data_IF_223334851190
#
_entry.id   IF_223334851190
#
_cell.length_a   1.000
_cell.length_b   1.000
_cell.length_c   1.000
_cell.angle_alpha   90.00
_cell.angle_beta   90.00
_cell.angle_gamma   90.00
#
_symmetry.space_group_name_H-M   'P 1'
#
loop_
_entity.id
_entity.type
_entity.pdbx_description
1 polymer ?
#
# COMPACT_ATOMS: atom_id res chain seq x y z
N UNK A 1 -41.01 70.18 -5.78
CA UNK A 1 -40.64 70.20 -4.41
C UNK A 1 -39.51 69.01 -4.37
N UNK A 2 -38.24 69.60 -4.71
CA UNK A 2 -36.86 69.60 -4.01
C UNK A 2 -36.83 67.67 -3.44
N UNK A 3 -35.46 67.70 -3.32
CA UNK A 3 -34.58 66.66 -3.20
C UNK A 3 -33.81 66.69 -1.62
N UNK A 4 -34.13 65.73 -1.34
CA UNK A 4 -33.08 65.31 -0.22
C UNK A 4 -31.83 64.42 -0.02
N UNK A 5 -30.46 64.86 0.37
CA UNK A 5 -29.59 64.81 0.32
C UNK A 5 -28.59 64.19 1.49
N UNK A 6 -27.47 63.43 1.22
CA UNK A 6 -26.22 63.46 1.92
C UNK A 6 -26.26 62.31 3.34
N UNK A 7 -25.81 61.53 3.57
CA UNK A 7 -24.41 61.54 3.75
C UNK A 7 -23.59 60.14 3.91
N UNK A 8 -22.34 59.66 3.03
CA UNK A 8 -21.34 58.89 3.42
C UNK A 8 -20.56 59.22 4.92
N UNK A 9 -19.97 58.17 5.60
CA UNK A 9 -18.97 58.04 6.78
C UNK A 9 -17.81 57.23 6.28
N UNK A 10 -17.07 57.77 6.57
CA UNK A 10 -15.51 57.16 6.38
C UNK A 10 -15.09 56.54 7.78
N UNK A 11 -14.60 55.57 7.45
CA UNK A 11 -14.45 54.72 8.71
C UNK A 11 -12.64 55.47 9.02
N UNK A 12 -12.36 55.48 10.38
CA UNK A 12 -11.23 55.73 10.70
C UNK A 12 -9.88 55.01 11.01
N UNK A 13 -8.55 54.76 10.73
CA UNK A 13 -7.33 54.57 10.70
C UNK A 13 -7.05 54.53 12.65
N UNK A 14 -6.16 53.34 12.88
CA UNK A 14 -5.74 53.36 14.25
C UNK A 14 -4.42 53.90 14.44
N UNK A 15 -4.62 54.61 15.63
CA UNK A 15 -3.28 55.39 15.91
C UNK A 15 -2.20 54.42 17.14
N UNK A 16 -1.34 54.75 16.70
CA UNK A 16 -0.24 54.08 17.03
C UNK A 16 -0.19 54.82 18.37
N UNK A 17 0.21 54.55 19.40
CA UNK A 17 0.90 55.56 20.60
C UNK A 17 2.47 55.33 20.90
N UNK A 18 3.00 56.21 20.81
CA UNK A 18 4.75 56.83 21.52
C UNK A 18 4.59 56.68 22.74
N UNK A 19 5.50 55.58 23.35
CA UNK A 19 5.90 55.78 24.60
C UNK A 19 7.25 56.01 24.83
N UNK A 20 7.44 57.10 25.57
CA UNK A 20 9.09 58.06 25.79
C UNK A 20 9.85 57.19 27.00
N UNK A 21 10.94 57.33 26.46
CA UNK A 21 11.43 56.75 28.01
C UNK A 21 11.99 57.67 29.26
N UNK A 22 11.78 57.09 30.36
CA UNK A 22 12.69 58.11 31.75
C UNK A 22 14.45 57.65 31.83
N UNK A 23 14.99 58.60 31.80
CA UNK A 23 16.43 58.41 32.42
C UNK A 23 17.07 58.26 33.75
N UNK A 24 18.45 57.62 33.64
CA UNK A 24 19.01 57.28 34.38
C UNK A 24 19.31 57.00 35.66
N UNK A 25 19.98 55.71 36.12
CA UNK A 25 20.42 55.49 37.20
C UNK A 25 21.91 54.77 36.83
N UNK A 26 22.68 55.61 37.14
CA UNK A 26 24.34 54.98 37.22
C UNK A 26 24.37 53.99 38.60
N UNK A 27 25.02 52.70 38.17
CA UNK A 27 25.66 51.92 39.20
C UNK A 27 26.44 51.26 38.18
N UNK A 28 28.06 51.55 38.73
CA UNK A 28 29.36 50.52 39.35
C UNK A 28 29.66 49.22 38.20
N UNK A 29 30.95 49.62 37.72
CA UNK A 29 32.24 48.69 37.42
C UNK A 29 31.80 47.80 37.99
N UNK A 30 31.78 46.36 37.41
CA UNK A 30 32.72 45.16 38.13
C UNK A 30 32.99 44.09 36.73
N UNK A 31 34.02 44.18 36.02
CA UNK A 31 34.41 43.40 34.41
C UNK A 31 34.82 41.72 35.10
N UNK A 32 33.70 41.29 34.98
CA UNK A 32 33.89 39.65 34.85
C UNK A 32 34.47 39.56 33.53
N UNK A 33 35.03 38.99 32.97
CA UNK A 33 35.36 38.22 31.37
C UNK A 33 35.26 37.16 31.82
N UNK A 34 34.02 36.86 31.15
CA UNK A 34 33.61 35.54 30.76
C UNK A 34 35.10 35.15 29.22
N UNK A 35 35.79 34.38 29.52
CA UNK A 35 36.10 33.38 28.71
C UNK A 35 35.29 32.76 27.86
N UNK A 36 34.71 32.99 26.85
CA UNK A 36 34.06 32.43 26.12
C UNK A 36 34.67 31.26 25.32
N UNK A 37 35.10 30.28 25.96
CA UNK A 37 35.88 28.93 24.67
C UNK A 37 34.63 28.69 24.35
N UNK A 38 35.22 29.24 23.00
CA UNK A 38 34.30 28.66 21.83
C UNK A 38 34.97 27.41 21.21
N UNK A 39 34.31 26.23 21.51
CA UNK A 39 35.03 24.54 21.37
C UNK A 39 34.53 24.73 19.79
N UNK A 40 35.49 24.84 18.92
CA UNK A 40 35.20 24.75 17.58
C UNK A 40 35.12 22.99 17.65
N UNK A 41 33.75 22.56 17.46
CA UNK A 41 33.16 21.66 17.15
C UNK A 41 33.35 21.24 15.82
N UNK A 42 34.96 21.25 15.20
CA UNK A 42 34.97 20.38 13.78
C UNK A 42 34.28 19.33 13.54
N UNK A 43 33.32 19.25 12.48
CA UNK A 43 32.43 18.30 12.40
C UNK A 43 33.55 17.48 11.85
N UNK A 44 33.39 15.77 12.83
CA UNK A 44 34.61 14.72 12.05
C UNK A 44 33.35 14.40 10.72
N UNK A 45 34.23 14.62 9.87
CA UNK A 45 34.44 14.19 8.42
C UNK A 45 33.61 12.81 8.44
N UNK A 46 32.81 12.31 7.87
CA UNK A 46 32.65 10.96 8.11
C UNK A 46 33.63 10.47 7.02
N UNK A 47 34.14 9.53 6.91
CA UNK A 47 35.28 8.86 5.55
C UNK A 47 34.51 8.54 4.77
N UNK A 48 33.95 9.22 3.51
CA UNK A 48 33.30 8.25 2.97
C UNK A 48 33.73 7.04 2.64
N UNK A 49 33.25 5.92 2.75
CA UNK A 49 33.88 4.60 2.09
C UNK A 49 34.15 4.45 1.24
N UNK A 50 35.39 4.04 0.97
CA UNK A 50 35.95 3.82 -0.38
C UNK A 50 35.68 3.61 -1.05
N UNK A 51 35.43 4.41 -2.48
CA UNK A 51 34.72 3.94 -3.78
C UNK A 51 35.40 2.95 -4.61
N UNK A 52 35.20 1.49 -4.67
CA UNK A 52 35.71 0.95 -5.48
C UNK A 52 35.30 1.08 -7.46
N UNK A 53 36.37 1.08 -8.00
CA UNK A 53 36.22 1.45 -9.69
C UNK A 53 35.54 -0.29 -9.71
N UNK A 54 34.64 -0.37 -10.90
CA UNK A 54 34.52 -2.00 -11.93
C UNK A 54 34.17 -1.59 -13.12
N UNK A 55 34.35 -2.59 -14.10
CA UNK A 55 34.19 -2.62 -15.31
C UNK A 55 32.50 -3.51 -15.62
N UNK A 56 31.63 -2.63 -15.74
CA UNK A 56 30.63 -3.33 -16.59
C UNK A 56 31.06 -4.31 -17.66
N UNK A 57 30.78 -5.79 -17.17
CA UNK A 57 30.68 -6.94 -18.48
C UNK A 57 29.26 -6.87 -19.11
N UNK A 58 28.23 -6.97 -18.47
CA UNK A 58 27.19 -7.24 -18.43
C UNK A 58 25.55 -6.78 -17.65
N UNK A 59 24.58 -6.73 -17.95
CA UNK A 59 23.49 -6.62 -16.91
C UNK A 59 22.55 -7.92 -17.38
N UNK A 60 22.66 -8.47 -15.92
CA UNK A 60 21.80 -9.46 -15.45
C UNK A 60 20.29 -9.19 -15.61
N UNK A 61 19.68 -8.32 -14.93
CA UNK A 61 18.47 -8.24 -14.06
C UNK A 61 18.28 -6.79 -14.12
N UNK A 62 17.25 -6.21 -13.48
CA UNK A 62 17.39 -4.44 -12.63
C UNK A 62 18.04 -4.45 -12.07
N UNK A 63 18.37 -5.50 -11.20
CA UNK A 63 19.20 -4.72 -9.78
C UNK A 63 20.36 -5.76 -9.68
N UNK A 64 20.76 -6.29 -10.83
CA UNK A 64 21.99 -6.93 -10.30
C UNK A 64 22.58 -6.82 -11.83
N UNK A 65 24.36 -6.90 -11.69
CA UNK A 65 25.32 -6.83 -13.07
C UNK A 65 26.25 -7.67 -12.85
N UNK A 66 26.97 -8.00 -13.75
CA UNK A 66 28.17 -8.64 -13.51
C UNK A 66 29.13 -7.66 -14.37
N UNK A 67 30.58 -7.45 -13.39
CA UNK A 67 31.37 -6.69 -13.77
C UNK A 67 32.63 -7.29 -13.07
N UNK A 68 33.59 -6.62 -13.83
CA UNK A 68 35.03 -6.80 -13.30
C UNK A 68 35.48 -5.77 -12.35
N UNK A 69 35.81 -6.34 -10.65
CA UNK A 69 36.29 -5.43 -9.87
C UNK A 69 37.39 -6.06 -9.26
N UNK A 70 38.39 -5.06 -9.11
CA UNK A 70 39.92 -5.12 -8.86
C UNK A 70 40.64 -6.71 -9.50
N UNK A 71 40.03 -6.79 -10.96
CA UNK A 71 40.47 -8.17 -11.54
C UNK A 71 39.73 -9.35 -11.47
N UNK A 72 38.83 -9.44 -10.70
CA UNK A 72 38.14 -10.31 -10.74
C UNK A 72 36.39 -10.52 -11.19
N UNK A 73 35.98 -11.07 -12.01
CA UNK A 73 34.41 -10.94 -12.69
C UNK A 73 33.77 -11.00 -10.91
N UNK A 74 32.66 -10.10 -11.14
CA UNK A 74 31.73 -9.77 -9.70
C UNK A 74 30.37 -10.12 -10.22
N UNK A 75 29.47 -10.78 -9.47
CA UNK A 75 28.18 -11.08 -9.49
C UNK A 75 27.54 -9.64 -8.54
N UNK A 76 27.33 -8.64 -8.61
CA UNK A 76 26.90 -7.34 -8.25
C UNK A 76 25.51 -6.99 -8.05
N UNK A 77 24.69 -7.27 -6.72
CA UNK A 77 23.51 -7.02 -6.43
C UNK A 77 23.50 -5.66 -5.83
N UNK A 78 22.68 -5.03 -6.10
CA UNK A 78 22.49 -3.72 -5.45
C UNK A 78 21.61 -2.91 -4.23
N UNK A 79 22.30 -2.81 -3.48
CA UNK A 79 21.85 -2.75 -2.31
C UNK A 79 20.37 -1.99 -1.86
N UNK A 80 20.10 -2.08 -0.95
CA UNK A 80 18.65 -1.31 -0.71
C UNK A 80 17.33 -1.25 -1.48
N UNK A 81 17.14 -1.87 -2.70
CA UNK A 81 16.77 -2.09 -3.74
C UNK A 81 15.87 -3.56 -4.41
N UNK A 82 14.57 -3.79 -4.59
CA UNK A 82 14.10 -5.03 -4.92
C UNK A 82 13.38 -4.66 -6.38
N UNK A 83 13.97 -5.36 -7.58
CA UNK A 83 13.43 -4.69 -9.03
C UNK A 83 12.21 -6.48 -9.04
N UNK A 84 11.17 -6.45 -9.80
CA UNK A 84 10.38 -7.48 -10.10
C UNK A 84 11.04 -8.20 -10.94
N UNK A 85 10.98 -9.77 -10.42
CA UNK A 85 11.59 -10.80 -10.88
C UNK A 85 11.21 -11.21 -12.57
N UNK A 86 12.59 -11.27 -13.37
CA UNK A 86 12.06 -11.82 -14.47
C UNK A 86 10.56 -12.43 -15.09
N UNK A 87 10.50 -11.96 -16.48
CA UNK A 87 8.88 -12.79 -16.89
C UNK A 87 7.74 -11.59 -15.63
N UNK A 88 7.70 -11.10 -14.78
CA UNK A 88 6.89 -10.40 -14.28
C UNK A 88 6.47 -9.04 -14.91
N UNK A 89 5.87 -8.52 -14.38
CA UNK A 89 5.53 -6.76 -14.80
C UNK A 89 6.29 -6.04 -14.44
N UNK A 90 7.29 -5.45 -15.39
CA UNK A 90 7.82 -4.04 -15.28
C UNK A 90 9.30 -4.94 -15.21
N UNK A 91 9.74 -6.17 -15.18
CA UNK A 91 11.03 -6.58 -15.08
C UNK A 91 12.03 -5.87 -16.05
N UNK A 92 11.21 -6.51 -17.19
CA UNK A 92 12.23 -6.16 -18.42
C UNK A 92 12.39 -4.55 -18.30
N UNK A 93 11.47 -3.67 -18.02
CA UNK A 93 11.65 -2.47 -18.19
C UNK A 93 12.99 -1.93 -17.39
N UNK A 94 12.61 -2.71 -16.14
CA UNK A 94 13.76 -2.39 -15.13
C UNK A 94 14.99 -2.83 -15.64
N UNK A 95 15.32 -3.57 -16.29
CA UNK A 95 16.45 -4.42 -16.67
C UNK A 95 17.30 -3.35 -17.37
N UNK A 96 16.49 -2.88 -18.37
CA UNK A 96 16.60 -2.19 -20.18
C UNK A 96 16.99 -0.75 -19.77
N UNK A 97 16.49 -0.30 -18.20
CA UNK A 97 16.91 1.04 -17.64
C UNK A 97 18.36 0.70 -17.13
N UNK A 98 18.43 -0.62 -16.37
CA UNK A 98 19.89 -0.64 -15.74
C UNK A 98 21.06 -0.77 -16.78
N UNK A 99 20.43 -1.83 -17.85
CA UNK A 99 21.07 -1.82 -19.16
C UNK A 99 21.63 -0.76 -20.11
N UNK A 100 20.85 0.52 -20.05
CA UNK A 100 21.07 1.96 -20.74
C UNK A 100 21.83 2.60 -19.87
N UNK A 101 21.60 2.62 -18.60
CA UNK A 101 22.21 3.33 -17.24
C UNK A 101 24.37 3.07 -17.33
N UNK A 102 23.95 1.35 -17.29
CA UNK A 102 25.30 0.47 -17.43
C UNK A 102 25.74 -0.24 -18.84
N UNK A 103 26.04 0.42 -19.32
CA UNK A 103 26.14 -0.29 -20.90
C UNK A 103 27.41 -0.99 -20.36
N UNK A 104 27.66 -1.98 -21.62
CA UNK A 104 29.17 -3.03 -20.83
C UNK A 104 30.28 -2.38 -21.53
N UNK A 105 31.18 -2.52 -20.76
CA UNK A 105 32.25 -1.59 -21.02
C UNK A 105 32.30 -0.36 -19.65
N UNK A 106 30.86 0.22 -19.52
CA UNK A 106 30.98 1.19 -18.60
C UNK A 106 32.01 1.09 -17.30
N UNK A 107 32.76 2.46 -16.90
CA UNK A 107 33.35 2.34 -15.65
C UNK A 107 32.06 2.88 -14.57
N UNK A 108 32.27 1.76 -13.51
CA UNK A 108 31.04 2.32 -12.75
C UNK A 108 32.21 2.44 -10.69
N UNK A 109 31.24 3.45 -10.14
CA UNK A 109 31.72 3.34 -9.29
C UNK A 109 30.60 2.42 -7.54
N UNK A 110 31.63 1.84 -6.86
CA UNK A 110 30.70 0.77 -6.67
C UNK A 110 31.14 0.96 -4.94
N UNK A 111 29.89 1.07 -4.20
CA UNK A 111 30.30 1.58 -2.76
C UNK A 111 29.70 0.37 -1.70
N UNK A 112 30.39 -0.01 -0.58
CA UNK A 112 29.68 -0.87 -0.16
C UNK A 112 29.21 -0.22 1.39
N UNK A 113 28.66 -1.12 2.00
CA UNK A 113 28.22 -1.06 3.27
C UNK A 113 28.46 -2.57 4.37
N UNK A 114 28.17 -2.59 5.53
CA UNK A 114 28.71 -3.84 6.48
C UNK A 114 29.26 -4.46 5.90
N UNK A 115 27.88 -5.28 5.30
CA UNK A 115 28.83 -6.95 4.73
C UNK A 115 28.56 -6.79 2.98
N UNK A 116 29.57 -7.34 2.82
CA UNK A 116 29.83 -7.20 1.75
C UNK A 116 29.13 -8.18 0.66
N UNK A 117 28.59 -9.13 1.04
CA UNK A 117 28.28 -10.37 0.51
C UNK A 117 27.58 -11.02 1.02
N UNK A 118 26.06 -11.29 0.20
CA UNK A 118 25.12 -11.99 0.94
C UNK A 118 25.14 -14.02 0.50
N UNK A 119 24.24 -14.74 1.21
CA UNK A 119 24.30 -16.16 0.84
C UNK A 119 24.79 -16.35 -0.08
N UNK A 120 24.64 -15.79 -1.32
CA UNK A 120 24.58 -16.55 -2.53
C UNK A 120 25.93 -16.31 -3.44
N UNK A 121 26.93 -15.23 -2.69
CA UNK A 121 28.22 -14.79 -2.57
C UNK A 121 28.44 -13.95 -3.61
N UNK A 122 27.10 -13.40 -3.78
CA UNK A 122 27.09 -12.39 -4.78
C UNK A 122 27.94 -10.84 -3.77
N UNK A 123 27.98 -10.17 -4.32
CA UNK A 123 29.16 -8.59 -4.15
C UNK A 123 28.08 -7.52 -4.12
N UNK A 124 27.50 -7.33 -2.81
CA UNK A 124 26.85 -6.05 -2.35
C UNK A 124 27.04 -5.06 -2.64
N UNK A 125 26.83 -4.04 -3.37
CA UNK A 125 27.44 -2.29 -3.37
C UNK A 125 26.41 -1.54 -4.02
N UNK A 126 25.81 -0.46 -3.70
CA UNK A 126 25.70 0.93 -4.14
C UNK A 126 26.41 1.20 -5.38
N UNK A 127 25.61 1.34 -6.65
CA UNK A 127 26.17 1.05 -8.15
C UNK A 127 25.65 2.36 -8.29
N UNK A 128 26.59 3.20 -9.43
CA UNK A 128 26.64 4.57 -9.94
C UNK A 128 27.41 4.22 -11.61
N UNK A 129 27.43 4.50 -12.61
CA UNK A 129 27.91 5.33 -13.51
C UNK A 129 29.44 6.95 -12.85
N UNK A 130 30.02 6.55 -13.02
CA UNK A 130 31.02 7.39 -13.24
C UNK A 130 30.20 9.28 -12.58
N UNK A 131 29.38 9.05 -13.77
CA UNK A 131 28.88 10.63 -13.55
C UNK A 131 27.38 9.65 -13.54
N UNK A 132 26.28 10.38 -12.18
CA UNK A 132 24.79 10.10 -12.08
C UNK A 132 24.91 9.38 -10.87
N UNK A 133 23.39 9.25 -10.84
CA UNK A 133 22.58 8.54 -9.50
C UNK A 133 22.92 7.34 -9.13
N UNK A 134 23.05 7.13 -7.68
CA UNK A 134 22.83 5.63 -7.73
C UNK A 134 21.66 4.72 -7.97
N UNK A 135 22.22 4.23 -8.72
CA UNK A 135 20.73 2.92 -9.52
C UNK A 135 19.69 2.14 -8.75
N UNK A 136 20.07 2.22 -7.56
CA UNK A 136 18.89 2.06 -6.54
C UNK A 136 18.05 3.29 -5.86
N UNK A 137 18.56 4.28 -6.35
CA UNK A 137 17.51 5.70 -5.96
C UNK A 137 16.76 5.68 -7.79
N UNK A 138 17.33 5.57 -8.55
CA UNK A 138 17.23 6.04 -9.93
C UNK A 138 16.17 4.55 -10.34
N UNK A 139 16.35 3.48 -9.92
CA UNK A 139 15.09 2.29 -9.83
C UNK A 139 14.06 2.89 -9.13
N UNK A 140 14.12 3.32 -8.22
CA UNK A 140 13.04 3.38 -7.39
C UNK A 140 12.32 4.82 -7.48
N UNK A 141 12.93 5.71 -7.90
CA UNK A 141 12.65 6.87 -8.84
C UNK A 141 11.41 6.86 -9.46
N UNK A 142 11.36 5.71 -10.62
CA UNK A 142 11.33 5.28 -12.19
C UNK A 142 10.09 4.27 -12.14
N UNK A 143 9.42 4.22 -10.41
CA UNK A 143 8.94 2.46 -9.80
C UNK A 143 9.15 1.55 -10.45
N UNK A 144 10.35 1.19 -11.21
CA UNK A 144 10.84 -0.17 -11.14
C UNK A 144 11.58 -0.80 -10.57
N UNK A 145 11.81 -0.47 -9.21
CA UNK A 145 12.33 -0.85 -7.79
C UNK A 145 11.38 -0.77 -6.89
N UNK A 146 12.16 -1.43 -5.73
CA UNK A 146 11.00 -1.19 -4.17
C UNK A 146 12.22 -0.95 -2.69
N UNK A 147 12.20 -0.34 -2.08
CA UNK A 147 13.21 -0.18 -1.15
C UNK A 147 12.82 -1.74 -0.40
N UNK A 148 14.16 -2.32 -0.32
CA UNK A 148 14.89 -3.74 0.38
C UNK A 148 15.55 -3.80 1.04
N UNK A 149 15.51 -3.41 2.93
CA UNK A 149 16.72 -3.57 3.69
C UNK A 149 16.96 -4.57 4.03
N UNK A 150 18.71 -5.56 3.97
CA UNK A 150 18.57 -6.45 4.68
C UNK A 150 19.86 -6.26 5.21
N UNK A 151 19.18 -6.20 6.90
CA UNK A 151 20.79 -5.88 8.01
C UNK A 151 22.02 -6.87 7.53
N UNK A 152 22.51 -6.28 8.16
CA UNK A 152 22.72 -4.68 8.50
C UNK A 152 23.00 -3.67 7.31
N UNK A 153 23.06 -3.69 6.30
CA UNK A 153 23.14 -3.01 5.23
C UNK A 153 22.16 -1.82 4.97
N UNK A 154 22.17 -0.64 5.40
CA UNK A 154 21.10 0.10 5.98
C UNK A 154 21.44 1.93 5.09
N UNK A 155 22.48 1.58 4.73
CA UNK A 155 23.37 3.28 4.59
C UNK A 155 22.54 4.09 3.78
N UNK A 156 21.74 3.52 2.81
CA UNK A 156 20.66 4.01 1.87
C UNK A 156 19.91 3.85 1.80
N UNK A 157 19.18 2.75 2.40
CA UNK A 157 17.40 2.31 2.95
C UNK A 157 16.32 4.06 2.68
N UNK A 158 16.96 4.64 3.43
CA UNK A 158 15.93 6.27 3.70
C UNK A 158 15.58 6.96 2.31
N UNK A 159 16.91 6.91 1.45
CA UNK A 159 17.28 7.54 0.36
C UNK A 159 16.32 6.98 -0.95
N UNK A 160 16.45 5.15 -1.17
CA UNK A 160 15.82 4.59 -2.10
C UNK A 160 13.78 5.08 -1.38
N UNK A 161 13.53 4.46 -0.01
CA UNK A 161 11.95 5.19 0.28
C UNK A 161 11.53 6.50 0.26
N UNK A 162 12.50 7.60 0.02
CA UNK A 162 11.91 8.62 -0.61
C UNK A 162 11.79 8.61 -2.15
N UNK A 163 12.50 8.25 -2.89
CA UNK A 163 12.41 7.84 -3.85
C UNK A 163 11.21 7.01 -4.73
N UNK A 164 10.95 6.06 -3.90
CA UNK A 164 9.53 4.71 -3.81
C UNK A 164 8.71 6.03 -3.98
N UNK A 165 8.32 7.01 -2.55
CA UNK A 165 7.13 7.63 -1.79
C UNK A 165 6.83 8.75 -3.58
N UNK A 166 8.27 9.21 -4.13
CA UNK A 166 8.14 10.14 -5.22
C UNK A 166 7.50 9.41 -6.50
N UNK A 167 7.76 7.92 -6.86
CA UNK A 167 7.38 7.41 -7.66
C UNK A 167 6.03 7.29 -7.89
N UNK A 168 5.67 6.75 -6.21
CA UNK A 168 4.29 6.21 -5.83
C UNK A 168 3.14 7.67 -6.03
N UNK A 169 3.90 8.74 -5.85
CA UNK A 169 2.90 10.12 -5.91
C UNK A 169 2.53 10.60 -7.11
N UNK A 170 3.98 10.10 -8.12
CA UNK A 170 3.96 10.40 -9.55
C UNK A 170 3.06 9.53 -10.66
N UNK A 171 2.94 8.21 -9.50
CA UNK A 171 1.97 7.04 -10.51
C UNK A 171 2.93 6.64 -11.55
N UNK A 172 4.21 6.57 -11.18
CA UNK A 172 5.16 5.97 -12.37
C UNK A 172 5.42 4.41 -12.15
N UNK A 173 5.91 3.91 -13.28
CA UNK A 173 6.39 2.51 -13.19
C UNK A 173 5.30 1.77 -12.54
N UNK A 174 5.84 0.99 -11.51
CA UNK A 174 4.49 -0.03 -11.25
C UNK A 174 3.17 0.94 -10.23
N UNK A 175 3.60 1.56 -10.06
CA UNK A 175 2.63 2.80 -9.50
C UNK A 175 1.22 3.01 -10.55
N UNK A 176 1.64 2.95 -11.79
CA UNK A 176 0.78 3.49 -12.84
C UNK A 176 -0.99 2.86 -13.37
N UNK A 177 -1.93 3.59 -12.47
CA UNK A 177 -3.06 2.96 -12.93
C UNK A 177 -3.19 2.78 -14.75
N UNK A 178 -2.50 3.28 -15.89
CA UNK A 178 -2.73 2.90 -17.14
C UNK A 178 -2.28 1.74 -17.50
N UNK A 179 -1.17 1.44 -16.81
CA UNK A 179 -0.36 0.08 -17.14
C UNK A 179 -1.17 -1.07 -16.73
N UNK A 180 -1.69 -1.93 -17.87
CA UNK A 180 -2.40 -2.94 -17.15
C UNK A 180 -1.71 -3.79 -16.39
N UNK A 181 -0.90 -4.23 -16.47
CA UNK A 181 -0.14 -5.25 -15.56
C UNK A 181 0.10 -5.03 -14.39
N UNK A 182 0.02 -3.61 -13.53
CA UNK A 182 0.68 -3.23 -11.99
C UNK A 182 -0.43 -3.95 -11.56
N UNK A 183 -0.33 -3.67 -10.05
CA UNK A 183 -1.27 -3.77 -8.94
C UNK A 183 -2.55 -2.79 -8.93
N UNK A 184 -2.41 -1.49 -8.85
CA UNK A 184 -3.31 -0.46 -9.70
C UNK A 184 -4.00 -0.84 -10.23
N UNK A 185 -3.33 -0.88 -11.58
CA UNK A 185 -4.66 -1.09 -12.58
C UNK A 185 -5.21 -2.21 -12.49
N UNK A 186 -5.18 -3.87 -12.04
CA UNK A 186 -5.76 -4.60 -11.58
C UNK A 186 -6.50 -4.34 -10.49
N UNK A 187 -6.15 -4.03 -9.43
CA UNK A 187 -7.27 -3.43 -8.22
C UNK A 187 -8.68 -2.59 -8.91
N UNK A 188 -7.80 -1.55 -10.12
CA UNK A 188 -8.98 -0.34 -10.53
C UNK A 188 -9.83 -1.34 -11.47
N UNK A 189 -9.27 -2.53 -12.14
CA UNK A 189 -10.21 -3.34 -12.83
C UNK A 189 -11.10 -3.71 -12.27
N UNK A 190 -10.56 -4.67 -10.98
CA UNK A 190 -11.49 -5.70 -9.77
C UNK A 190 -12.38 -4.13 -9.84
N UNK A 191 -12.56 -3.37 -9.17
CA UNK A 191 -13.40 -2.77 -8.34
C UNK A 191 -14.43 -2.58 -9.41
N UNK A 192 -14.26 -2.15 -10.86
CA UNK A 192 -15.16 -1.82 -11.98
C UNK A 192 -16.14 -3.14 -11.88
N UNK A 193 -15.66 -5.08 -11.85
CA UNK A 193 -16.28 -5.61 -11.76
C UNK A 193 -17.20 -5.61 -10.48
N UNK A 194 -16.96 -5.62 -9.29
CA UNK A 194 -17.71 -5.30 -8.23
C UNK A 194 -18.51 -4.29 -8.40
N UNK A 195 -18.52 -3.14 -8.83
CA UNK A 195 -19.35 -1.73 -9.52
C UNK A 195 -20.48 -2.80 -10.18
N UNK A 196 -20.32 -3.09 -11.32
CA UNK A 196 -21.00 -3.84 -12.16
C UNK A 196 -21.90 -5.42 -11.83
N UNK A 197 -20.92 -5.85 -10.48
CA UNK A 197 -22.35 -6.46 -9.55
C UNK A 197 -23.08 -5.74 -8.75
N UNK A 198 -22.71 -4.65 -7.90
CA UNK A 198 -23.31 -4.13 -7.22
C UNK A 198 -24.43 -3.45 -7.60
N UNK A 199 -24.44 -3.11 -9.44
CA UNK A 199 -25.48 -2.66 -9.79
C UNK A 199 -26.73 -3.15 -10.69
N UNK A 200 -26.28 -5.00 -10.22
CA UNK A 200 -26.78 -5.47 -11.46
C UNK A 200 -28.67 -6.22 -10.39
N UNK A 201 -29.37 -5.70 -11.30
CA UNK A 201 -30.37 -6.47 -10.79
C UNK A 201 -30.60 -8.08 -10.57
N UNK A 202 -30.86 -8.19 -8.68
CA UNK A 202 -31.05 -9.44 -8.52
C UNK A 202 -32.83 -10.09 -8.13
N UNK A 203 -33.37 -10.20 -9.08
CA UNK A 203 -34.61 -10.93 -9.15
C UNK A 203 -35.43 -12.25 -9.72
N UNK A 204 -34.21 -12.29 -10.31
CA UNK A 204 -33.83 -14.12 -11.08
C UNK A 204 -32.62 -14.83 -10.25
N UNK A 205 -32.91 -16.30 -10.15
CA UNK A 205 -31.48 -16.98 -10.16
C UNK A 205 -30.48 -16.33 -11.17
N UNK A 206 -30.44 -17.13 -12.24
CA UNK A 206 -29.84 -16.42 -13.22
C UNK A 206 -29.32 -15.02 -12.80
N UNK A 207 -29.86 -14.06 -12.48
CA UNK A 207 -29.14 -12.65 -12.54
C UNK A 207 -28.89 -13.40 -11.15
N UNK A 208 -28.98 -13.42 -9.82
CA UNK A 208 -27.93 -13.82 -8.69
C UNK A 208 -27.02 -14.41 -9.19
N UNK A 209 -27.08 -15.46 -9.46
CA UNK A 209 -25.36 -16.27 -10.31
C UNK A 209 -24.53 -15.28 -11.12
N UNK A 210 -25.48 -14.73 -12.24
CA UNK A 210 -24.63 -13.16 -13.25
C UNK A 210 -23.83 -12.73 -12.36
N UNK A 211 -24.50 -12.49 -11.14
CA UNK A 211 -23.92 -11.30 -10.54
C UNK A 211 -22.59 -11.52 -9.31
N UNK A 212 -23.18 -13.08 -8.67
CA UNK A 212 -21.86 -13.87 -8.08
C UNK A 212 -20.35 -14.15 -9.10
N UNK A 213 -20.99 -14.56 -10.56
CA UNK A 213 -20.00 -15.03 -11.32
C UNK A 213 -18.69 -13.66 -11.37
N UNK A 214 -19.93 -12.23 -11.78
CA UNK A 214 -18.45 -11.21 -11.62
C UNK A 214 -17.92 -11.06 -10.45
N UNK A 215 -18.64 -11.22 -9.05
CA UNK A 215 -17.72 -10.64 -8.04
C UNK A 215 -16.72 -12.03 -8.04
N UNK A 216 -16.59 -13.50 -8.31
CA UNK A 216 -15.65 -14.43 -8.40
C UNK A 216 -14.02 -13.69 -9.39
N UNK A 217 -14.80 -13.80 -10.50
CA UNK A 217 -14.37 -12.92 -11.66
C UNK A 217 -13.21 -11.31 -11.29
N UNK A 218 -13.66 -10.23 -10.22
CA UNK A 218 -13.61 -9.43 -9.48
C UNK A 218 -12.38 -9.87 -8.80
N UNK A 219 -12.63 -10.99 -7.73
CA UNK A 219 -11.37 -11.45 -6.38
C UNK A 219 -10.39 -11.88 -7.67
N UNK A 220 -10.43 -12.89 -8.38
CA UNK A 220 -9.99 -13.36 -9.52
C UNK A 220 -8.43 -12.65 -10.04
N UNK A 221 -9.20 -11.39 -10.68
CA UNK A 221 -7.97 -10.21 -10.97
C UNK A 221 -7.62 -9.29 -9.79
N UNK A 222 -8.25 -9.27 -8.90
CA UNK A 222 -7.68 -8.49 -7.39
C UNK A 222 -6.42 -9.53 -6.94
N UNK A 223 -6.45 -11.25 -7.25
CA UNK A 223 -5.53 -11.65 -6.46
C UNK A 223 -4.27 -11.78 -7.28
N UNK A 224 -4.25 -11.11 -8.64
CA UNK A 224 -3.39 -10.81 -9.72
C UNK A 224 -2.75 -9.55 -8.96
N UNK A 225 -3.08 -8.58 -8.27
CA UNK A 225 -2.39 -7.74 -7.72
C UNK A 225 -1.35 -7.98 -6.62
N UNK A 226 -1.25 -8.52 -6.23
CA UNK A 226 -0.74 -9.32 -4.63
C UNK A 226 1.35 -9.35 -5.04
N UNK A 227 1.94 -8.91 -3.92
CA UNK A 227 3.16 -8.52 -4.59
C UNK A 227 3.86 -9.42 -4.92
N UNK A 228 3.39 -10.99 -4.19
CA UNK A 228 4.04 -12.51 -4.95
C UNK A 228 4.17 -12.63 -6.38
N UNK A 229 2.80 -11.89 -7.23
CA UNK A 229 2.70 -12.42 -8.35
C UNK A 229 4.13 -11.35 -9.43
N UNK A 230 5.01 -10.58 -8.80
CA UNK A 230 5.46 -9.68 -9.23
C UNK A 230 7.06 -10.14 -8.78
N UNK A 231 7.11 -10.89 -7.84
CA UNK A 231 8.53 -11.73 -7.60
C UNK A 231 9.38 -10.76 -6.20
N UNK A 232 8.83 -9.64 -6.40
CA UNK A 232 9.12 -8.61 -5.35
C UNK A 232 8.99 -9.18 -3.64
N UNK A 233 10.01 -8.98 -2.99
CA UNK A 233 10.05 -9.26 -1.80
C UNK A 233 10.38 -8.53 -0.58
N UNK A 234 10.30 -7.20 -0.98
CA UNK A 234 10.49 -5.41 -0.37
C UNK A 234 8.96 -5.96 0.65
N UNK A 235 9.02 -5.45 1.56
CA UNK A 235 7.96 -5.48 2.67
C UNK A 235 7.18 -4.07 2.22
N UNK A 236 7.90 -3.26 1.99
CA UNK A 236 7.28 -1.63 1.17
C UNK A 236 6.30 -2.23 0.34
N UNK A 237 6.74 -3.10 -0.81
CA UNK A 237 5.85 -2.93 -1.91
C UNK A 237 4.77 -4.07 -1.44
N UNK A 238 4.87 -5.26 -0.59
CA UNK A 238 3.84 -5.66 0.02
C UNK A 238 2.46 -4.98 1.10
N UNK A 239 3.19 -4.33 1.69
CA UNK A 239 2.63 -3.48 2.48
C UNK A 239 1.44 -2.49 1.45
N UNK A 240 1.82 -1.83 0.58
CA UNK A 240 1.05 -1.08 -0.53
C UNK A 240 0.31 -2.07 -1.47
N UNK A 241 0.35 -3.72 -1.83
CA UNK A 241 -0.31 -3.99 -2.74
C UNK A 241 -1.32 -3.98 -1.67
N UNK A 242 -1.04 -4.91 -0.36
CA UNK A 242 -2.40 -4.85 1.08
C UNK A 242 -3.57 -4.16 0.92
N UNK A 243 -2.77 -2.42 0.94
CA UNK A 243 -3.56 -1.59 1.48
C UNK A 243 -4.25 -1.23 -0.03
N UNK A 244 -3.78 -1.53 -1.46
CA UNK A 244 -4.60 -1.34 -2.40
C UNK A 244 -5.90 -1.98 -2.10
N UNK A 245 -5.63 -3.40 -2.33
CA UNK A 245 -6.61 -4.26 -2.76
C UNK A 245 -7.90 -4.65 -1.58
N UNK A 246 -7.25 -4.03 -0.41
CA UNK A 246 -8.27 -4.69 1.41
C UNK A 246 -9.50 -3.19 0.80
N UNK A 247 -9.62 -2.65 0.43
CA UNK A 247 -11.41 -1.93 0.05
C UNK A 247 -12.05 -2.27 -0.96
N UNK A 248 -10.87 -2.66 -2.12
CA UNK A 248 -12.06 -3.59 -3.30
C UNK A 248 -12.91 -4.73 -2.66
N UNK A 249 -11.99 -5.46 -1.84
CA UNK A 249 -12.05 -7.05 -1.41
C UNK A 249 -13.34 -6.69 0.14
N UNK A 250 -12.96 -5.43 0.97
CA UNK A 250 -13.89 -5.88 1.69
C UNK A 250 -15.74 -5.44 0.70
N UNK A 251 -15.83 -4.61 0.20
CA UNK A 251 -16.69 -4.04 -0.94
C UNK A 251 -17.12 -5.31 -1.51
N UNK A 252 -16.33 -6.48 -2.21
CA UNK A 252 -16.81 -6.85 -3.22
C UNK A 252 -17.25 -8.48 -2.17
N UNK A 253 -17.28 -8.23 -0.76
CA UNK A 253 -18.21 -9.46 0.36
C UNK A 253 -18.85 -8.79 0.94
N UNK A 254 -19.45 -7.42 0.71
CA UNK A 254 -20.26 -6.58 1.33
C UNK A 254 -21.28 -6.71 0.17
N UNK A 255 -21.14 -6.71 -1.36
CA UNK A 255 -21.91 -6.47 -2.08
C UNK A 255 -22.12 -8.05 -2.59
N UNK A 256 -21.66 -8.97 -2.04
CA UNK A 256 -22.05 -10.67 -2.42
C UNK A 256 -22.85 -10.67 -1.24
N UNK A 257 -22.79 -9.91 0.03
CA UNK A 257 -23.71 -10.22 1.57
C UNK A 257 -25.40 -9.71 0.90
N UNK A 258 -24.97 -8.22 0.48
CA UNK A 258 -26.22 -7.72 0.00
C UNK A 258 -26.95 -8.35 -1.26
N UNK A 259 -26.42 -9.03 -2.53
CA UNK A 259 -27.02 -9.44 -3.15
C UNK A 259 -27.77 -10.76 -2.73
N UNK A 260 -26.98 -11.97 -1.96
CA UNK A 260 -27.66 -12.98 -1.47
C UNK A 260 -28.74 -12.35 -0.12
N UNK A 261 -28.84 -11.35 0.04
CA UNK A 261 -30.45 -10.83 0.82
C UNK A 261 -31.35 -10.85 -0.25
N UNK A 262 -30.91 -9.82 -1.12
CA UNK A 262 -31.55 -9.39 -2.09
C UNK A 262 -32.43 -11.02 -2.93
N UNK A 263 -31.50 -11.84 -3.11
CA UNK A 263 -32.25 -13.12 -3.69
C UNK A 263 -32.82 -14.31 -2.56
N UNK A 264 -32.82 -14.04 -1.19
CA UNK A 264 -33.31 -13.97 -0.05
C UNK A 264 -35.12 -14.03 -0.55
N UNK A 265 -35.25 -12.73 -0.50
CA UNK A 265 -36.53 -12.15 -0.08
C UNK A 265 -37.46 -12.47 -1.50
N UNK A 266 -36.44 -12.27 -3.12
CA UNK A 266 -37.22 -12.81 -4.24
C UNK A 266 -37.77 -13.60 -4.23
N UNK A 267 -36.67 -15.01 -3.42
CA UNK A 267 -36.72 -16.58 -3.91
C UNK A 267 -38.00 -16.56 -2.78
N UNK A 268 -38.19 -16.16 -1.57
CA UNK A 268 -39.24 -17.01 -0.66
C UNK A 268 -40.51 -16.03 -0.76
N UNK A 269 -40.43 -15.06 -1.34
CA UNK A 269 -41.69 -14.45 -1.63
C UNK A 269 -42.23 -15.09 -3.18
N UNK A 270 -41.28 -15.79 -3.99
CA UNK A 270 -41.43 -17.41 -4.98
C UNK A 270 -42.00 -18.58 -4.14
N UNK A 271 -42.17 -18.40 -3.17
CA UNK A 271 -42.07 -20.12 -2.71
C UNK A 271 -43.21 -19.45 -1.77
N UNK A 272 -44.01 -18.49 -1.61
CA UNK A 272 -45.07 -18.15 -0.69
C UNK A 272 -46.14 -18.01 -1.39
N UNK A 273 -46.37 -18.60 -2.63
CA UNK A 273 -47.52 -18.39 -3.69
C UNK A 273 -47.63 -19.60 -4.18
N UNK A 274 -47.84 -20.52 -3.02
CA UNK A 274 -48.97 -21.83 -3.13
C UNK A 274 -48.98 -22.14 -2.21
N UNK A 275 -49.66 -21.51 -1.63
CA UNK A 275 -50.50 -21.98 -0.45
C UNK A 275 -51.62 -20.80 -0.12
N UNK A 276 -52.78 -21.19 -0.96
CA UNK A 276 -54.22 -20.40 -1.11
C UNK A 276 -54.31 -22.15 -0.14
N UNK A 277 -54.90 -21.59 0.95
CA UNK A 277 -56.14 -22.44 1.46
C UNK A 277 -54.98 -23.55 2.81
N UNK A 278 -54.40 -22.74 3.89
CA UNK A 278 -54.94 -22.57 5.18
C UNK A 278 -53.83 -22.08 5.97
N UNK A 279 -54.95 -21.90 6.79
CA UNK A 279 -54.65 -20.88 8.49
C UNK A 279 -53.24 -20.96 9.61
N UNK A 280 -52.79 -19.83 9.67
CA UNK A 280 -52.37 -20.35 11.18
C UNK A 280 -50.83 -19.64 11.36
N UNK A 281 -50.10 -18.56 11.61
CA UNK A 281 -49.05 -18.57 12.36
C UNK A 281 -48.39 -19.28 13.00
N UNK A 282 -47.23 -19.45 12.46
CA UNK A 282 -46.26 -19.46 13.84
C UNK A 282 -44.43 -19.60 13.72
N UNK A 283 -44.04 -18.31 13.92
CA UNK A 283 -42.32 -18.32 14.07
C UNK A 283 -41.74 -19.57 14.41
N UNK A 284 -40.82 -19.64 13.60
CA UNK A 284 -39.75 -21.16 14.03
C UNK A 284 -38.97 -20.77 14.70
N UNK A 285 -39.20 -21.54 16.14
CA UNK A 285 -38.17 -21.52 16.76
C UNK A 285 -38.25 -22.85 17.48
N UNK A 286 -38.08 -24.41 16.26
CA UNK A 286 -38.36 -25.68 16.92
C UNK A 286 -37.48 -26.33 17.29
N UNK A 287 -37.24 -26.96 18.67
CA UNK A 287 -36.81 -27.76 19.15
C UNK A 287 -37.26 -29.10 18.49
N UNK A 288 -36.72 -30.18 18.86
CA UNK A 288 -37.49 -31.46 18.26
C UNK A 288 -38.61 -32.00 18.72
N UNK A 289 -39.54 -32.11 18.04
CA UNK A 289 -41.06 -32.92 18.89
C UNK A 289 -41.30 -34.41 17.90
N UNK A 290 -41.96 -34.86 19.06
CA UNK A 290 -41.62 -36.72 19.37
C UNK A 290 -42.94 -36.93 18.12
N UNK A 291 -42.72 -38.09 17.03
CA UNK A 291 -43.66 -38.43 16.46
C UNK A 291 -44.96 -39.03 16.86
N UNK A 292 -46.19 -38.53 16.24
CA UNK A 292 -47.28 -38.93 16.91
C UNK A 292 -47.91 -38.29 18.21
N UNK A 293 -47.72 -37.14 18.35
CA UNK A 293 -47.81 -36.01 19.57
C UNK A 293 -48.25 -35.22 19.16
N UNK A 294 -49.53 -34.26 19.13
CA UNK A 294 -50.22 -33.20 18.83
C UNK A 294 -49.30 -32.25 18.84
N UNK A 295 -49.13 -31.19 18.66
CA UNK A 295 -48.71 -29.86 18.25
C UNK A 295 -49.77 -28.67 19.41
N UNK A 296 -50.46 -29.44 20.05
CA UNK A 296 -51.32 -28.29 20.71
C UNK A 296 -51.14 -29.22 21.92
N UNK A 297 -50.19 -30.25 22.65
CA UNK A 297 -50.21 -30.95 24.06
C UNK A 297 -49.54 -29.80 25.01
N UNK A 298 -50.46 -29.90 25.59
CA UNK A 298 -50.14 -28.85 26.94
C UNK A 298 -49.94 -30.05 28.25
N UNK A 299 -49.57 -31.20 28.21
CA UNK A 299 -49.52 -31.94 29.05
C UNK A 299 -48.25 -32.15 30.06
N UNK A 300 -47.91 -32.52 30.87
CA UNK A 300 -46.76 -32.82 31.34
C UNK A 300 -45.61 -33.22 30.46
N UNK A 301 -44.31 -32.91 30.40
CA UNK A 301 -43.17 -33.66 30.06
C UNK A 301 -42.23 -34.42 30.35
N UNK A 302 -41.91 -35.28 29.73
CA UNK A 302 -40.82 -36.04 30.75
C UNK A 302 -39.93 -36.19 29.47
N UNK A 303 -38.08 -36.07 30.28
CA UNK A 303 -37.43 -35.90 29.55
C UNK A 303 -36.08 -36.88 29.28
N UNK A 304 -35.86 -37.59 28.33
CA UNK A 304 -34.13 -38.17 28.39
C UNK A 304 -33.48 -37.52 28.62
N UNK A 305 -32.31 -38.31 29.47
CA UNK A 305 -31.18 -38.00 29.63
C UNK A 305 -30.35 -37.17 29.01
N UNK A 306 -29.97 -35.67 28.87
CA UNK A 306 -29.18 -34.83 28.01
C UNK A 306 -30.53 -33.80 27.49
N UNK A 307 -31.83 -34.04 28.22
CA UNK A 307 -32.63 -32.32 27.86
C UNK A 307 -33.05 -32.12 26.53
N UNK A 308 -32.76 -33.09 25.60
CA UNK A 308 -32.82 -32.25 23.79
C UNK A 308 -34.67 -33.13 23.31
N UNK A 309 -34.51 -34.50 24.16
CA UNK A 309 -35.64 -35.16 23.75
C UNK A 309 -36.81 -35.47 24.67
N UNK A 310 -37.92 -35.30 24.39
CA UNK A 310 -39.23 -35.40 25.31
C UNK A 310 -40.40 -36.27 25.23
N UNK A 311 -41.01 -36.70 26.17
CA UNK A 311 -42.03 -37.40 25.89
C UNK A 311 -43.22 -37.46 26.42
N UNK A 312 -44.32 -37.19 26.37
CA UNK A 312 -45.65 -37.24 27.42
C UNK A 312 -45.72 -37.93 28.65
N UNK A 313 -45.86 -37.55 29.32
CA UNK A 313 -46.41 -38.18 30.41
C UNK A 313 -47.92 -38.64 31.02
#
# INVERSE_FOLDING_TARGET
>A
MRPCTHSGVLLPSPIIPSASLPTLMRAAVSAAAVILTVTSFLPIAAAAAPSTAGLVERVADGDTIVATVDGVEERVRFLNIDTPEVGTCMADQATDFTSVQLPAGEVIALRYDRDLRDPYERLLALVKPAEGEWLSVSLAERGLGFPLMIAPNSAFYPRVVSAANRAKRGKVGMFSPTRTCTPIARTRRANALVSQAASAPVRTRAQYEAANRKLNRALAVLALAAASRYGVKSAYFTAYTKALMAPVRRRANAVRASNTRQWNIVRNASSGHNDTDDDSSSSNNGGWWPPGVSHSYTGPRCYEPGGVIWYPC
#
